data_IF_809199821589
#
_entry.id   IF_809199821589
#
_cell.length_a   1.000
_cell.length_b   1.000
_cell.length_c   1.000
_cell.angle_alpha   90.00
_cell.angle_beta   90.00
_cell.angle_gamma   90.00
#
_symmetry.space_group_name_H-M   'P 1'
#
loop_
_entity.id
_entity.type
_entity.pdbx_description
1 polymer ?
#
# COMPACT_ATOMS: atom_id res chain seq x y z
N UNK A 1 51.72 -20.06 6.84
CA UNK A 1 52.34 -21.71 5.86
C UNK A 1 51.39 -21.67 4.71
N UNK A 2 51.42 -21.66 3.30
CA UNK A 2 50.75 -21.94 2.15
C UNK A 2 49.51 -20.54 1.75
N UNK A 3 49.85 -19.59 1.05
CA UNK A 3 49.11 -19.08 -0.39
C UNK A 3 48.61 -20.22 -1.27
N UNK A 4 47.57 -19.66 -1.81
CA UNK A 4 47.32 -19.75 -3.35
C UNK A 4 46.63 -18.77 -3.66
N UNK A 5 47.10 -17.77 -4.64
CA UNK A 5 46.63 -16.97 -5.54
C UNK A 5 46.26 -17.54 -7.12
N UNK A 6 44.80 -17.20 -7.54
CA UNK A 6 44.82 -17.41 -8.63
C UNK A 6 44.17 -16.26 -9.42
N UNK A 7 44.83 -15.43 -9.96
CA UNK A 7 45.03 -14.23 -11.20
C UNK A 7 44.15 -15.12 -12.83
N UNK A 8 43.06 -14.93 -12.99
CA UNK A 8 43.04 -15.54 -14.26
C UNK A 8 42.14 -13.90 -15.44
N UNK A 9 43.06 -13.31 -15.83
CA UNK A 9 42.79 -12.57 -16.87
C UNK A 9 42.37 -12.89 -18.41
N UNK A 10 41.09 -13.13 -18.49
CA UNK A 10 40.85 -13.59 -20.11
C UNK A 10 40.32 -12.13 -21.29
N UNK A 11 41.08 -11.75 -21.99
CA UNK A 11 41.31 -10.79 -23.17
C UNK A 11 40.50 -11.27 -24.26
N UNK A 12 39.48 -10.82 -24.82
CA UNK A 12 38.47 -11.19 -26.05
C UNK A 12 39.10 -10.87 -26.65
N UNK A 13 39.57 -11.26 -27.91
CA UNK A 13 40.17 -10.53 -29.38
C UNK A 13 38.83 -10.07 -30.23
N UNK A 14 38.45 -9.45 -30.97
CA UNK A 14 37.72 -9.00 -32.07
C UNK A 14 38.98 -9.90 -33.70
N UNK A 15 37.71 -10.40 -33.66
CA UNK A 15 38.07 -10.86 -35.46
C UNK A 15 37.70 -10.21 -36.51
N UNK A 16 37.93 -10.08 -37.23
CA UNK A 16 37.94 -9.15 -38.44
C UNK A 16 36.10 -9.89 -39.44
N UNK A 17 35.81 -8.72 -40.07
CA UNK A 17 34.76 -9.47 -40.90
C UNK A 17 35.36 -9.07 -42.37
N UNK A 18 35.17 -9.53 -43.49
CA UNK A 18 35.79 -9.43 -44.92
C UNK A 18 34.63 -8.64 -45.43
N UNK A 19 35.72 -7.55 -46.46
CA UNK A 19 35.15 -6.48 -47.31
C UNK A 19 34.20 -6.89 -48.34
N UNK A 20 33.09 -6.62 -49.14
CA UNK A 20 32.24 -6.67 -50.43
C UNK A 20 32.11 -7.54 -50.92
N UNK A 21 30.94 -7.52 -51.55
CA UNK A 21 30.72 -8.43 -52.63
C UNK A 21 29.47 -7.23 -52.96
N UNK A 22 29.93 -6.42 -54.39
CA UNK A 22 28.70 -5.79 -55.44
C UNK A 22 28.32 -7.12 -56.20
N UNK A 23 26.77 -6.57 -55.84
CA UNK A 23 25.90 -7.43 -56.95
C UNK A 23 24.91 -6.30 -58.09
N UNK A 24 25.09 -5.68 -58.98
CA UNK A 24 24.26 -5.06 -60.20
C UNK A 24 23.56 -5.37 -60.52
N UNK A 25 22.24 -4.21 -60.28
CA UNK A 25 20.82 -4.88 -60.27
C UNK A 25 20.37 -4.96 -62.01
N UNK A 26 19.06 -5.52 -62.11
CA UNK A 26 18.30 -4.51 -63.07
C UNK A 26 17.05 -5.10 -62.84
N UNK A 27 16.05 -4.60 -61.87
CA UNK A 27 14.88 -4.11 -62.62
C UNK A 27 13.89 -3.16 -62.15
N UNK A 28 13.51 -1.99 -62.97
CA UNK A 28 12.80 -1.15 -62.78
C UNK A 28 11.43 -1.46 -62.93
N UNK A 29 10.78 -1.23 -62.11
CA UNK A 29 9.27 -1.11 -61.55
C UNK A 29 8.62 -0.61 -60.75
N UNK A 30 7.84 0.57 -60.82
CA UNK A 30 7.41 1.45 -59.33
C UNK A 30 6.88 0.53 -58.50
N UNK A 31 7.33 0.29 -57.44
CA UNK A 31 6.41 -0.07 -56.37
C UNK A 31 5.13 1.17 -55.67
N UNK A 32 3.85 0.38 -55.77
CA UNK A 32 2.84 1.52 -55.19
C UNK A 32 2.98 1.74 -53.90
N UNK A 33 3.50 2.04 -53.15
CA UNK A 33 3.53 2.47 -51.93
C UNK A 33 2.48 2.44 -50.99
N UNK A 34 2.04 1.21 -50.56
CA UNK A 34 0.56 1.28 -49.35
C UNK A 34 0.81 1.40 -47.98
N UNK A 35 0.50 2.99 -48.13
CA UNK A 35 0.76 3.42 -46.29
C UNK A 35 -0.26 2.59 -45.75
N UNK A 36 -0.19 1.73 -44.81
CA UNK A 36 -0.76 0.77 -43.93
C UNK A 36 -0.91 2.04 -42.71
N UNK A 37 -1.63 3.39 -42.51
CA UNK A 37 -2.50 3.45 -40.87
C UNK A 37 -2.66 2.77 -40.07
N UNK A 38 -1.95 2.25 -39.45
CA UNK A 38 -1.95 1.78 -37.84
C UNK A 38 -2.42 2.41 -37.12
N UNK A 39 -4.38 2.54 -37.21
CA UNK A 39 -5.01 3.39 -35.76
C UNK A 39 -4.00 2.74 -34.72
N UNK A 40 -3.43 3.26 -33.82
CA UNK A 40 -3.60 3.12 -32.32
C UNK A 40 -4.48 3.55 -31.74
N UNK A 41 -5.31 2.40 -31.66
CA UNK A 41 -6.47 2.90 -30.36
C UNK A 41 -5.85 2.36 -29.28
N UNK A 42 -5.30 3.79 -28.78
CA UNK A 42 -4.78 3.57 -27.54
C UNK A 42 -6.26 3.66 -26.20
N UNK A 43 -6.46 2.44 -25.65
CA UNK A 43 -7.33 2.67 -24.87
C UNK A 43 -7.21 3.33 -23.33
N UNK A 44 -7.73 4.71 -23.64
CA UNK A 44 -7.19 5.46 -22.09
C UNK A 44 -7.95 4.75 -21.21
N UNK A 45 -7.86 4.22 -20.37
CA UNK A 45 -7.84 3.51 -19.44
C UNK A 45 -8.36 4.77 -18.30
N UNK A 46 -9.68 5.02 -18.22
CA UNK A 46 -9.78 6.34 -17.45
C UNK A 46 -9.93 5.75 -16.08
N UNK A 47 -8.91 6.47 -15.45
CA UNK A 47 -8.74 6.12 -13.68
C UNK A 47 -10.04 6.40 -13.20
N UNK A 48 -10.80 5.91 -12.95
CA UNK A 48 -12.40 6.22 -12.26
C UNK A 48 -12.25 7.10 -10.76
N UNK A 49 -12.86 8.10 -10.32
CA UNK A 49 -12.70 8.79 -9.29
C UNK A 49 -13.55 7.84 -8.25
N UNK A 50 -13.30 8.60 -6.98
CA UNK A 50 -13.93 7.98 -5.59
C UNK A 50 -15.78 8.41 -6.03
N UNK A 51 -15.65 9.49 -6.50
CA UNK A 51 -16.84 9.92 -7.10
C UNK A 51 -17.92 9.38 -7.60
N UNK A 52 -17.01 8.04 -8.62
CA UNK A 52 -17.68 7.48 -9.41
C UNK A 52 -18.47 6.28 -8.98
N UNK A 53 -18.36 6.04 -7.79
CA UNK A 53 -18.86 4.83 -6.98
C UNK A 53 -20.65 5.26 -6.30
N UNK A 54 -20.85 6.34 -6.44
CA UNK A 54 -21.81 6.68 -5.82
C UNK A 54 -22.14 6.45 -4.41
N UNK A 55 -21.01 6.08 -4.00
CA UNK A 55 -21.01 6.12 -2.29
C UNK A 55 -20.98 7.84 -1.64
N UNK A 56 -21.79 8.12 -0.80
CA UNK A 56 -22.20 9.19 -0.64
C UNK A 56 -21.71 8.94 1.19
N UNK A 57 -20.89 9.90 1.64
CA UNK A 57 -20.43 10.26 3.54
C UNK A 57 -21.73 10.92 4.01
N UNK A 58 -22.05 10.67 5.05
CA UNK A 58 -23.07 11.06 5.61
C UNK A 58 -22.27 12.16 7.24
N UNK A 59 -21.62 11.49 8.07
CA UNK A 59 -21.61 12.25 9.23
C UNK A 59 -20.05 11.74 9.13
N UNK A 60 -19.16 13.50 9.57
CA UNK A 60 -17.73 13.23 9.92
C UNK A 60 -17.67 12.64 11.54
N UNK A 61 -17.06 11.64 11.68
CA UNK A 61 -17.19 10.38 12.61
C UNK A 61 -15.71 11.17 13.72
N UNK A 62 -14.51 11.34 12.77
CA UNK A 62 -12.98 11.50 13.65
C UNK A 62 -12.11 12.09 12.52
N UNK A 63 -11.68 13.22 13.14
CA UNK A 63 -10.53 14.23 12.17
C UNK A 63 -9.53 14.67 13.00
N UNK A 64 -8.11 14.05 12.45
CA UNK A 64 -7.07 14.84 13.10
C UNK A 64 -6.27 15.38 11.70
N UNK A 65 -5.75 16.51 12.59
CA UNK A 65 -4.53 17.45 10.92
C UNK A 65 -3.02 16.71 11.49
N UNK A 66 -3.46 15.78 12.55
CA UNK A 66 -1.62 15.16 12.54
C UNK A 66 -0.68 16.15 12.40
N UNK A 67 -0.87 17.14 12.89
CA UNK A 67 0.37 17.94 12.84
C UNK A 67 1.16 18.70 14.22
N UNK A 68 0.78 18.06 14.89
CA UNK A 68 1.33 18.51 16.29
C UNK A 68 0.91 17.19 17.26
N UNK A 69 1.22 17.11 18.78
CA UNK A 69 1.21 16.35 20.05
C UNK A 69 -0.24 16.24 20.25
N UNK A 70 -0.58 17.53 20.13
CA UNK A 70 -1.58 17.56 20.48
C UNK A 70 -3.25 16.84 19.59
N UNK A 71 -2.82 16.84 18.06
CA UNK A 71 -3.52 16.79 17.00
C UNK A 71 -3.83 15.06 17.49
N UNK A 72 -2.96 14.42 18.06
CA UNK A 72 -2.73 12.54 17.89
C UNK A 72 -2.68 12.58 19.20
N UNK A 73 -2.62 13.16 20.34
CA UNK A 73 -2.97 12.52 22.01
C UNK A 73 -3.30 11.83 22.40
N UNK A 74 -4.77 10.76 21.93
CA UNK A 74 -5.55 9.84 22.48
C UNK A 74 -5.27 8.84 21.17
N UNK A 75 -3.97 8.78 20.47
CA UNK A 75 -4.17 7.70 19.23
C UNK A 75 -2.57 6.85 20.67
N UNK A 76 -2.64 5.66 19.90
CA UNK A 76 -1.91 4.52 21.10
C UNK A 76 -0.50 4.20 19.87
N UNK A 77 0.22 4.22 20.42
CA UNK A 77 1.71 3.74 19.55
C UNK A 77 1.91 2.04 20.43
N UNK A 78 1.63 1.28 19.69
CA UNK A 78 2.27 -0.19 19.60
C UNK A 78 3.62 -0.43 18.87
N UNK A 79 4.80 -0.76 19.99
CA UNK A 79 5.82 -0.82 19.34
C UNK A 79 6.71 0.68 19.54
N UNK A 80 8.04 0.70 19.08
CA UNK A 80 9.19 1.45 19.85
C UNK A 80 9.14 2.89 18.06
N UNK A 81 8.02 3.21 17.39
CA UNK A 81 8.10 4.30 16.91
C UNK A 81 8.23 5.69 17.79
N UNK A 82 8.53 6.44 16.65
CA UNK A 82 8.92 7.64 17.16
C UNK A 82 8.20 8.49 15.99
N UNK A 83 7.54 9.66 16.72
CA UNK A 83 6.88 10.52 15.80
C UNK A 83 7.76 11.91 15.98
N UNK A 84 7.89 13.08 14.70
CA UNK A 84 8.07 13.82 15.00
C UNK A 84 6.98 15.02 13.92
N UNK A 85 6.75 16.37 14.39
CA UNK A 85 6.20 17.14 13.82
C UNK A 85 6.49 18.30 13.14
N UNK A 86 6.37 18.47 11.95
CA UNK A 86 7.10 19.57 11.33
C UNK A 86 6.33 20.19 10.22
N UNK A 87 6.38 21.52 9.78
CA UNK A 87 5.51 21.48 8.47
C UNK A 87 4.14 20.93 8.40
N UNK A 88 3.61 20.72 9.45
CA UNK A 88 1.98 20.73 8.98
C UNK A 88 1.97 19.04 9.02
N UNK A 89 3.13 18.30 9.08
CA UNK A 89 2.72 16.81 9.01
C UNK A 89 3.57 16.29 10.36
N UNK A 90 3.00 14.94 10.48
CA UNK A 90 3.46 13.75 11.17
C UNK A 90 4.53 13.13 10.78
N UNK A 91 5.52 13.37 11.09
CA UNK A 91 6.64 12.31 10.43
C UNK A 91 6.86 10.86 11.70
N UNK A 92 6.72 9.59 10.83
CA UNK A 92 6.50 8.05 12.03
C UNK A 92 7.75 7.43 11.42
N UNK A 93 8.38 7.05 11.85
CA UNK A 93 9.82 6.43 11.62
C UNK A 93 9.85 5.21 13.22
N UNK A 94 9.99 4.02 12.67
CA UNK A 94 11.66 3.20 13.62
C UNK A 94 12.17 3.93 14.26
N UNK A 95 13.07 3.51 15.14
CA UNK A 95 13.93 4.00 15.81
C UNK A 95 15.43 3.33 15.16
N UNK A 96 15.04 2.00 14.78
CA UNK A 96 16.21 1.34 14.15
C UNK A 96 15.58 0.01 13.34
N UNK A 97 16.52 -0.55 12.40
CA UNK A 97 16.33 -0.99 10.91
C UNK A 97 15.44 -2.37 11.23
N UNK A 98 15.39 -2.70 12.83
CA UNK A 98 14.79 -3.76 13.12
C UNK A 98 13.09 -3.53 13.96
N UNK A 99 12.94 -2.41 14.28
CA UNK A 99 11.80 -2.28 14.69
C UNK A 99 10.44 -2.12 14.08
N UNK A 100 9.12 -2.61 14.55
CA UNK A 100 8.01 -2.32 13.55
C UNK A 100 7.23 -1.44 14.66
N UNK A 101 6.42 -0.86 14.01
CA UNK A 101 4.96 0.15 14.99
C UNK A 101 3.46 -0.12 14.79
N UNK A 102 2.63 -0.09 14.80
CA UNK A 102 1.63 0.18 15.11
C UNK A 102 0.83 1.47 15.39
N UNK A 103 0.20 2.38 15.01
CA UNK A 103 -0.44 3.92 15.17
C UNK A 103 -2.07 3.31 15.38
N UNK A 104 -2.72 3.43 16.21
CA UNK A 104 -3.98 3.44 16.58
C UNK A 104 -4.74 4.26 16.88
N UNK A 105 -5.46 4.56 15.78
CA UNK A 105 -6.41 5.48 16.11
C UNK A 105 -7.75 5.47 17.22
N UNK A 106 -8.07 6.08 18.14
CA UNK A 106 -8.83 6.45 19.23
C UNK A 106 -10.05 5.95 19.25
N UNK A 107 -10.75 6.12 18.33
CA UNK A 107 -12.00 5.48 17.90
C UNK A 107 -12.42 4.24 17.35
N UNK A 108 -13.32 3.98 17.67
CA UNK A 108 -13.95 2.39 16.82
C UNK A 108 -15.21 3.33 16.03
N UNK A 109 -14.59 2.10 14.61
CA UNK A 109 -15.97 2.77 13.34
C UNK A 109 -16.93 1.89 13.46
N UNK A 110 -17.30 2.20 12.94
CA UNK A 110 -18.66 1.20 11.94
C UNK A 110 -18.32 0.27 10.76
N UNK A 111 -19.24 -0.32 10.53
CA UNK A 111 -18.84 -1.30 9.17
C UNK A 111 -18.87 -0.47 7.94
N UNK A 112 -19.41 0.40 7.96
CA UNK A 112 -20.04 1.35 6.71
C UNK A 112 -19.41 2.44 6.80
N UNK A 113 -17.90 2.88 6.78
CA UNK A 113 -17.06 4.28 6.39
C UNK A 113 -16.21 4.50 5.34
N UNK A 114 -16.10 5.33 4.99
CA UNK A 114 -14.79 6.11 4.58
C UNK A 114 -13.50 6.86 5.17
N UNK A 115 -12.47 6.20 4.99
CA UNK A 115 -11.47 6.85 5.96
C UNK A 115 -10.26 7.87 5.12
N UNK A 116 -9.98 8.68 4.88
CA UNK A 116 -9.15 9.24 3.83
C UNK A 116 -7.72 9.96 4.65
N UNK A 117 -6.60 10.12 4.03
CA UNK A 117 -5.93 10.53 4.85
C UNK A 117 -4.44 11.21 3.85
N UNK A 118 -3.56 11.94 4.19
CA UNK A 118 -2.24 12.03 3.23
C UNK A 118 -1.06 11.36 3.52
N UNK A 119 -0.31 11.06 3.09
CA UNK A 119 0.73 10.46 3.08
C UNK A 119 2.84 10.67 2.35
N UNK A 120 3.46 11.15 2.82
CA UNK A 120 4.68 10.97 1.72
C UNK A 120 5.71 10.03 2.06
N UNK A 121 6.49 9.20 1.33
CA UNK A 121 7.33 8.91 1.97
C UNK A 121 9.00 9.65 1.85
N UNK A 122 9.79 9.52 2.66
CA UNK A 122 10.69 10.24 3.43
C UNK A 122 12.08 9.56 3.15
N UNK A 123 11.80 8.12 3.01
CA UNK A 123 12.74 7.38 2.44
C UNK A 123 12.70 5.95 1.44
N UNK A 124 13.18 6.80 0.46
CA UNK A 124 12.47 5.84 -0.69
C UNK A 124 13.59 4.46 -1.19
N UNK A 125 14.39 4.11 -0.15
CA UNK A 125 15.08 2.82 -0.62
C UNK A 125 14.56 1.80 -0.28
N UNK A 126 14.07 1.88 1.45
CA UNK A 126 12.85 0.95 1.46
C UNK A 126 11.46 1.63 2.60
N UNK A 127 10.73 0.00 3.05
CA UNK A 127 10.09 0.64 3.66
C UNK A 127 8.85 -0.69 3.78
N UNK A 128 7.82 -0.65 4.30
CA UNK A 128 6.11 -1.43 4.23
C UNK A 128 5.57 -0.60 5.16
N UNK A 129 4.01 0.25 4.36
CA UNK A 129 3.32 0.69 5.20
C UNK A 129 1.85 -0.63 4.83
N UNK A 130 1.44 -0.47 6.15
CA UNK A 130 -0.26 -1.45 5.96
C UNK A 130 -0.82 -0.20 6.70
N UNK A 131 -2.31 -0.50 6.53
CA UNK A 131 -3.66 -0.22 7.22
C UNK A 131 -4.15 -0.77 7.51
N UNK A 132 -4.35 -1.51 8.82
CA UNK A 132 -5.65 -1.95 9.84
C UNK A 132 -6.52 -1.44 9.87
N UNK A 133 -7.68 -1.93 9.50
CA UNK A 133 -9.31 -1.81 9.98
C UNK A 133 -10.22 -2.75 10.04
N UNK A 134 -11.58 -2.41 10.23
CA UNK A 134 -12.14 -2.98 11.15
C UNK A 134 -12.22 -4.18 12.11
N UNK A 135 -10.83 -3.90 12.90
CA UNK A 135 -10.09 -4.33 14.10
C UNK A 135 -10.39 -4.61 15.37
N UNK A 136 -10.77 -5.40 15.50
CA UNK A 136 -11.47 -6.27 16.70
C UNK A 136 -10.40 -7.50 17.72
N UNK A 137 -10.91 -7.67 19.34
CA UNK A 137 -10.25 -8.79 19.63
C UNK A 137 -11.12 -10.36 18.63
N UNK A 138 -11.10 -10.91 18.90
CA UNK A 138 -11.59 -12.90 18.49
C UNK A 138 -13.19 -12.29 18.84
N UNK A 139 -13.49 -12.09 20.10
CA UNK A 139 -15.13 -12.02 20.53
C UNK A 139 -15.26 -10.26 20.67
N UNK A 140 -14.90 -9.58 19.46
CA UNK A 140 -15.50 -8.52 19.14
C UNK A 140 -15.12 -7.51 20.22
N UNK A 141 -13.87 -7.79 21.10
CA UNK A 141 -13.21 -6.88 21.97
C UNK A 141 -12.64 -5.71 21.96
N UNK A 142 -12.79 -4.36 21.80
CA UNK A 142 -12.00 -3.42 21.67
C UNK A 142 -10.25 -3.60 21.51
N UNK A 143 -9.68 -3.78 20.59
CA UNK A 143 -8.04 -3.80 20.59
C UNK A 143 -7.21 -3.20 21.41
N UNK A 144 -8.09 -2.51 22.39
CA UNK A 144 -7.03 -1.94 23.10
C UNK A 144 -7.50 -2.86 24.70
N UNK A 145 -8.79 -3.44 24.62
CA UNK A 145 -8.99 -4.30 25.92
C UNK A 145 -7.55 -5.18 26.76
N UNK A 146 -7.43 -4.23 27.75
CA UNK A 146 -6.78 -5.69 28.51
C UNK A 146 -6.58 -6.77 28.91
N UNK A 147 -8.22 -7.62 28.46
CA UNK A 147 -7.89 -9.17 28.16
C UNK A 147 -7.14 -9.59 26.78
N UNK A 148 -6.80 -8.42 26.34
CA UNK A 148 -6.28 -9.06 24.70
C UNK A 148 -4.30 -8.85 25.20
N UNK A 149 -3.71 -10.05 24.96
CA UNK A 149 -2.23 -10.29 25.02
C UNK A 149 -1.45 -8.77 24.22
N UNK A 150 -0.89 -8.27 24.98
CA UNK A 150 0.03 -7.35 24.92
C UNK A 150 0.82 -6.88 23.35
N UNK A 151 0.84 -6.06 22.57
CA UNK A 151 1.62 -6.12 21.36
C UNK A 151 2.51 -5.19 21.20
N UNK A 152 3.72 -5.47 20.84
CA UNK A 152 4.72 -4.59 20.77
C UNK A 152 5.48 -3.89 19.35
N UNK A 153 4.26 -4.54 18.35
CA UNK A 153 4.70 -3.66 16.76
C UNK A 153 4.80 -5.26 16.25
N UNK A 154 5.47 -6.47 16.40
CA UNK A 154 5.68 -7.56 16.19
C UNK A 154 4.14 -8.15 15.13
N UNK A 155 4.25 -8.16 13.92
CA UNK A 155 3.45 -8.18 12.70
C UNK A 155 2.69 -9.58 13.09
N UNK A 156 2.80 -11.07 13.67
CA UNK A 156 2.35 -11.95 14.36
C UNK A 156 1.58 -11.65 14.93
N UNK A 157 1.36 -10.72 16.12
CA UNK A 157 0.44 -10.04 17.32
C UNK A 157 -0.65 -9.79 16.34
N UNK A 158 -0.59 -9.36 15.30
CA UNK A 158 -1.74 -8.46 14.40
C UNK A 158 -2.89 -9.21 13.46
N UNK A 159 -1.72 -10.76 13.20
CA UNK A 159 -2.52 -11.43 11.95
C UNK A 159 -3.20 -12.73 12.43
N UNK A 160 -2.46 -13.28 13.01
CA UNK A 160 -2.37 -14.84 13.81
C UNK A 160 -3.35 -14.75 14.42
N UNK A 161 -3.57 -14.90 16.28
CA UNK A 161 -4.47 -15.49 16.77
C UNK A 161 -5.56 -14.51 17.67
N UNK A 162 -4.98 -12.82 18.43
CA UNK A 162 -5.65 -12.40 19.36
C UNK A 162 -6.10 -11.00 18.55
N UNK A 163 -6.30 -11.05 17.04
CA UNK A 163 -7.37 -10.03 16.54
C UNK A 163 -7.76 -10.84 15.25
N UNK A 164 -8.86 -10.45 14.82
CA UNK A 164 -9.40 -10.15 13.62
C UNK A 164 -9.27 -8.89 13.06
N UNK A 165 -9.30 -9.00 11.34
CA UNK A 165 -8.91 -7.31 11.25
C UNK A 165 -8.82 -7.37 9.44
N UNK A 166 -8.89 -6.62 8.80
CA UNK A 166 -8.40 -6.64 7.37
C UNK A 166 -7.25 -5.81 7.41
N UNK A 167 -6.38 -5.84 6.49
CA UNK A 167 -5.25 -4.94 6.36
C UNK A 167 -4.79 -4.79 4.73
N UNK A 168 -4.58 -3.82 4.79
CA UNK A 168 -4.00 -3.19 3.05
C UNK A 168 -2.26 -3.01 3.19
N UNK A 169 -1.45 -3.59 2.58
CA UNK A 169 -0.27 -3.62 2.31
C UNK A 169 -0.39 -2.90 0.82
N UNK A 170 -0.03 -1.14 0.83
CA UNK A 170 -0.35 -0.33 -0.25
C UNK A 170 0.77 0.28 -0.65
N UNK A 171 2.22 -0.18 -0.19
CA UNK A 171 3.52 0.51 -0.15
C UNK A 171 4.54 -1.05 -0.07
N UNK A 172 5.44 -1.18 -0.46
CA UNK A 172 6.37 -1.92 -0.14
C UNK A 172 7.56 -2.17 -1.25
N UNK A 173 8.54 -1.70 -0.42
CA UNK A 173 10.16 -2.04 -0.88
C UNK A 173 10.62 -2.28 0.20
N UNK A 174 10.82 -3.18 0.63
CA UNK A 174 11.97 -4.41 1.37
C UNK A 174 13.31 -5.05 0.47
N UNK A 175 13.89 -5.30 1.29
CA UNK A 175 15.44 -6.02 0.76
C UNK A 175 14.93 -7.59 0.28
N UNK A 176 13.60 -8.52 1.00
CA UNK A 176 13.06 -9.34 0.35
C UNK A 176 12.75 -9.60 -0.65
N UNK A 177 11.63 -8.58 -1.11
CA UNK A 177 10.84 -8.07 -1.96
C UNK A 177 11.07 -6.41 -1.84
N UNK A 178 12.05 -6.21 -3.04
CA UNK A 178 12.05 -4.76 -3.55
C UNK A 178 11.37 -4.58 -4.37
N UNK A 179 10.52 -3.76 -4.68
CA UNK A 179 9.70 -3.00 -5.41
C UNK A 179 8.77 -3.68 -6.06
N UNK A 180 7.83 -4.36 -4.66
CA UNK A 180 6.65 -5.38 -4.95
C UNK A 180 5.59 -4.40 -5.76
N UNK A 181 5.50 -4.97 -6.80
CA UNK A 181 4.70 -4.67 -8.23
C UNK A 181 3.08 -4.62 -7.50
N UNK A 182 2.33 -4.94 -6.75
CA UNK A 182 1.12 -5.21 -5.86
C UNK A 182 0.31 -4.38 -4.83
N UNK A 183 -0.18 -4.10 -4.90
CA UNK A 183 -1.05 -4.18 -3.44
C UNK A 183 -1.25 -5.52 -2.81
N UNK A 184 -1.39 -5.67 -1.47
CA UNK A 184 -2.34 -6.48 -0.99
C UNK A 184 -3.41 -6.82 -0.02
N UNK A 185 -4.42 -7.06 -0.12
CA UNK A 185 -5.33 -7.03 1.04
C UNK A 185 -5.33 -8.70 1.25
N UNK A 186 -5.62 -8.41 2.90
CA UNK A 186 -5.55 -9.81 3.65
C UNK A 186 -6.57 -9.62 4.20
N UNK A 187 -7.29 -10.59 5.08
CA UNK A 187 -8.07 -11.24 6.00
C UNK A 187 -7.44 -12.03 7.10
N UNK A 188 -7.57 -11.70 8.21
CA UNK A 188 -7.02 -12.04 9.80
C UNK A 188 -7.93 -12.50 10.59
N UNK A 189 -7.97 -13.39 10.96
CA UNK A 189 -6.49 -13.90 11.78
C UNK A 189 -6.11 -14.81 10.16
N UNK A 190 -4.40 -15.40 10.19
CA UNK A 190 -4.13 -16.26 9.13
C UNK A 190 -3.45 -15.87 8.10
N UNK A 191 -3.18 -14.33 8.09
CA UNK A 191 -2.71 -13.74 7.18
C UNK A 191 -3.15 -14.22 5.42
N UNK A 192 -4.35 -14.45 5.33
CA UNK A 192 -5.09 -15.21 4.19
C UNK A 192 -4.97 -13.88 2.95
N UNK A 193 -4.55 -13.97 1.96
CA UNK A 193 -4.03 -12.83 0.66
C UNK A 193 -5.90 -13.27 0.15
N UNK A 194 -6.83 -12.19 0.19
CA UNK A 194 -7.78 -12.13 -0.55
C UNK A 194 -7.72 -11.42 -1.74
N UNK A 195 -7.10 -10.41 -1.77
CA UNK A 195 -7.12 -9.96 -3.06
C UNK A 195 -5.63 -9.39 -3.66
N UNK A 196 -5.30 -9.25 -4.53
CA UNK A 196 -4.10 -8.52 -4.79
C UNK A 196 -4.31 -7.51 -6.21
N UNK A 197 -3.99 -6.00 -6.13
CA UNK A 197 -4.43 -4.99 -6.73
C UNK A 197 -2.95 -4.31 -7.63
N UNK A 198 -3.29 -3.36 -8.35
CA UNK A 198 -2.15 -2.90 -8.85
C UNK A 198 -1.23 -2.79 -8.28
N UNK A 199 0.58 -1.83 -8.24
CA UNK A 199 0.76 -1.41 -7.48
C UNK A 199 0.29 0.10 -6.63
N UNK A 200 0.18 0.15 -5.24
CA UNK A 200 -0.56 1.41 -4.60
C UNK A 200 0.11 2.48 -4.45
N UNK A 201 1.44 2.55 -4.18
CA UNK A 201 2.45 3.96 -4.17
C UNK A 201 3.60 3.50 -4.71
N UNK A 202 4.09 4.06 -5.96
CA UNK A 202 5.30 3.84 -6.48
C UNK A 202 6.24 4.48 -5.75
N UNK A 203 7.23 2.89 -5.40
CA UNK A 203 8.33 3.05 -4.80
C UNK A 203 9.59 4.21 -4.95
N UNK A 204 9.76 4.91 -6.28
CA UNK A 204 10.55 6.13 -6.54
C UNK A 204 9.51 7.24 -6.20
N UNK A 205 8.04 7.54 -5.49
CA UNK A 205 7.62 8.42 -5.12
C UNK A 205 7.42 9.17 -3.97
N UNK A 206 8.25 10.39 -3.97
CA UNK A 206 8.49 11.50 -3.31
C UNK A 206 7.67 12.40 -2.61
N UNK A 207 6.80 12.60 -3.39
CA UNK A 207 5.50 13.57 -3.41
C UNK A 207 4.50 12.65 -2.40
N UNK A 208 3.52 13.70 -2.18
CA UNK A 208 2.59 13.21 -1.06
C UNK A 208 0.86 12.81 -1.86
N UNK A 209 0.73 11.78 -1.35
CA UNK A 209 -0.21 11.10 -1.78
C UNK A 209 -1.79 11.29 -1.11
N UNK A 210 -2.82 11.11 -1.69
CA UNK A 210 -3.83 10.82 -1.55
C UNK A 210 -4.41 9.51 -1.26
N UNK A 211 -5.14 9.04 0.12
CA UNK A 211 -5.13 7.35 0.26
C UNK A 211 -6.45 7.44 0.71
N UNK A 212 -7.85 6.61 0.01
CA UNK A 212 -9.02 6.17 0.18
C UNK A 212 -9.18 4.99 0.26
N UNK A 213 -9.83 4.63 1.83
CA UNK A 213 -10.08 3.76 2.23
C UNK A 213 -11.79 3.96 1.98
N UNK A 214 -12.00 2.53 1.89
CA UNK A 214 -14.04 2.71 1.99
C UNK A 214 -14.33 1.10 2.02
N UNK A 215 -15.46 1.15 3.01
CA UNK A 215 -15.68 0.01 3.49
C UNK A 215 -17.45 0.18 3.61
N UNK A 216 -17.80 -0.77 2.43
CA UNK A 216 -19.46 -0.38 2.62
C UNK A 216 -20.20 -2.19 2.66
N UNK A 217 -20.21 -2.23 3.96
CA UNK A 217 -20.66 -3.79 4.09
C UNK A 217 -19.90 -4.90 3.90
N UNK A 218 -19.71 -5.65 2.87
CA UNK A 218 -18.81 -6.74 2.35
C UNK A 218 -17.84 -5.67 1.29
N UNK A 219 -18.03 -4.83 0.67
CA UNK A 219 -16.85 -4.23 -0.42
C UNK A 219 -16.30 -3.24 0.54
N UNK A 220 -14.99 -3.87 -0.01
CA UNK A 220 -14.06 -3.15 0.27
C UNK A 220 -12.92 -2.36 -1.19
N UNK A 221 -12.95 -0.86 -0.85
CA UNK A 221 -11.82 -0.49 -2.17
C UNK A 221 -10.77 0.67 -1.40
N UNK A 222 -9.88 0.93 -1.88
CA UNK A 222 -8.69 1.71 -1.84
C UNK A 222 -8.60 2.31 -3.17
N UNK A 223 -8.20 3.73 -2.94
CA UNK A 223 -7.97 4.59 -4.04
C UNK A 223 -6.66 4.93 -3.73
N UNK A 224 -5.61 5.16 -4.13
CA UNK A 224 -4.39 6.20 -4.20
C UNK A 224 -4.21 7.52 -5.21
N UNK A 225 -4.20 8.53 -4.98
CA UNK A 225 -5.27 9.91 -5.66
C UNK A 225 -5.92 9.80 -7.11
N UNK A 226 -6.92 9.16 -6.50
CA UNK A 226 -8.16 8.62 -7.10
C UNK A 226 -7.71 7.58 -8.02
N UNK A 227 -7.26 7.06 -8.56
CA UNK A 227 -6.60 5.61 -8.56
C UNK A 227 -7.20 4.18 -7.92
N UNK A 228 -7.79 3.50 -8.68
CA UNK A 228 -8.37 2.20 -8.03
C UNK A 228 -7.40 1.22 -7.54
N UNK A 229 -7.12 0.98 -6.60
CA UNK A 229 -6.00 -0.13 -6.08
C UNK A 229 -6.37 -1.43 -6.14
N UNK A 230 -8.02 -1.63 -4.64
CA UNK A 230 -8.25 -2.67 -4.24
C UNK A 230 -9.63 -2.16 -4.70
N UNK A 231 -10.43 -3.11 -5.30
CA UNK A 231 -11.68 -3.67 -5.28
C UNK A 231 -12.17 -4.84 -5.35
N UNK A 232 -12.98 -5.40 -3.83
CA UNK A 232 -12.91 -6.83 -2.83
C UNK A 232 -14.34 -6.42 -2.50
N UNK A 233 -15.26 -7.93 -2.78
CA UNK A 233 -16.28 -8.29 -1.72
C UNK A 233 -16.14 -9.24 -1.25
N UNK A 234 -15.94 -9.23 0.13
CA UNK A 234 -15.90 -10.50 1.28
C UNK A 234 -17.34 -11.59 0.85
N UNK A 235 -17.02 -12.52 0.15
CA UNK A 235 -17.82 -13.45 0.23
C UNK A 235 -18.16 -14.33 1.25
N UNK A 236 -17.51 -14.36 1.96
CA UNK A 236 -17.13 -15.06 3.35
C UNK A 236 -16.54 -16.15 3.53
N UNK A 237 -16.18 -16.32 2.26
CA UNK A 237 -15.49 -17.40 2.16
C UNK A 237 -13.89 -18.46 3.08
N UNK A 238 -13.45 -17.29 3.66
CA UNK A 238 -12.43 -16.55 4.31
C UNK A 238 -12.80 -16.09 5.77
N UNK A 239 -12.51 -17.16 7.11
CA UNK A 239 -12.38 -16.65 8.29
C UNK A 239 -14.33 -15.77 8.79
N UNK A 240 -15.16 -16.69 7.97
CA UNK A 240 -16.46 -16.40 8.03
C UNK A 240 -16.36 -14.78 7.21
N UNK A 241 -17.81 -14.62 7.91
CA UNK A 241 -18.15 -13.28 7.01
C UNK A 241 -17.40 -11.96 6.91
N UNK A 242 -18.16 -10.90 6.28
CA UNK A 242 -17.40 -9.45 6.45
C UNK A 242 -17.59 -8.97 7.78
N UNK A 243 -16.44 -8.72 8.25
CA UNK A 243 -16.17 -8.09 9.26
C UNK A 243 -16.97 -6.62 10.07
N UNK A 244 -17.33 -6.66 10.73
CA UNK A 244 -18.24 -5.33 11.15
C UNK A 244 -17.44 -4.08 12.06
N UNK A 245 -17.69 -3.32 12.71
CA UNK A 245 -17.28 -2.04 13.67
C UNK A 245 -15.98 -2.71 13.94
N UNK A 246 -14.65 -1.32 14.00
CA UNK A 246 -13.49 -2.05 14.79
C UNK A 246 -12.80 -0.70 14.42
N UNK A 247 -11.53 -0.48 14.92
CA UNK A 247 -10.70 0.54 15.29
C UNK A 247 -9.48 0.37 13.69
N UNK A 248 -9.10 1.68 13.43
CA UNK A 248 -8.29 1.62 12.23
C UNK A 248 -6.90 2.06 12.50
N UNK A 249 -5.90 1.31 12.41
CA UNK A 249 -4.61 2.19 12.39
C UNK A 249 -3.24 1.88 11.29
N UNK A 250 -2.42 2.60 11.33
CA UNK A 250 -1.65 2.88 10.46
C UNK A 250 -0.30 2.08 10.87
N UNK A 251 0.37 1.24 10.29
CA UNK A 251 1.34 0.12 10.38
C UNK A 251 2.39 0.85 9.30
N UNK A 252 3.38 0.64 10.42
CA UNK A 252 5.19 0.81 9.36
C UNK A 252 5.68 -0.28 10.20
N UNK A 253 6.81 -1.16 9.16
CA UNK A 253 7.97 -2.16 9.14
C UNK A 253 9.18 -1.75 9.33
N UNK A 254 10.36 -2.02 9.95
CA UNK A 254 11.18 -1.52 9.87
C UNK A 254 11.93 -0.69 8.45
N UNK A 255 13.00 0.18 8.63
CA UNK A 255 13.14 1.15 7.24
C UNK A 255 12.20 2.24 6.98
N UNK A 256 10.82 1.66 7.18
CA UNK A 256 9.94 2.94 7.11
C UNK A 256 9.94 4.15 7.48
N UNK A 257 9.75 5.13 6.71
CA UNK A 257 9.96 6.62 7.20
C UNK A 257 8.79 7.48 6.42
N UNK A 258 7.44 7.42 6.50
CA UNK A 258 6.48 8.45 6.26
C UNK A 258 6.29 9.12 7.06
N UNK A 259 5.49 10.33 6.51
CA UNK A 259 4.89 11.56 7.32
C UNK A 259 3.42 11.77 6.48
N UNK A 260 2.43 11.80 7.49
CA UNK A 260 0.94 11.80 7.41
C UNK A 260 0.46 13.00 8.08
N UNK A 261 -0.63 13.05 7.14
CA UNK A 261 -1.59 14.54 7.14
C UNK A 261 -3.00 14.24 7.18
N UNK A 262 -4.18 14.77 7.68
CA UNK A 262 -5.45 15.19 7.62
C UNK A 262 -5.94 14.06 7.21
N UNK A 263 -6.02 12.99 8.55
CA UNK A 263 -6.74 11.99 8.38
C UNK A 263 -8.32 12.27 9.28
N UNK A 264 -8.94 11.47 8.12
CA UNK A 264 -10.70 11.74 8.43
C UNK A 264 -11.41 10.18 8.53
N UNK A 265 -12.36 10.34 8.69
CA UNK A 265 -13.53 9.19 8.81
C UNK A 265 -14.98 9.63 8.87
N UNK A 266 -15.16 9.24 7.90
CA UNK A 266 -16.78 9.76 7.75
C UNK A 266 -17.73 8.22 8.18
N UNK A 267 -18.65 8.42 8.39
CA UNK A 267 -20.03 7.40 7.60
C UNK A 267 -20.73 7.06 6.32
N UNK A 268 -20.97 6.39 5.90
CA UNK A 268 -21.21 6.23 4.44
C UNK A 268 -23.21 6.28 5.06
N UNK A 269 -23.82 6.93 3.64
CA UNK A 269 -25.49 6.92 4.10
C UNK A 269 -25.65 5.49 3.57
N UNK A 270 -26.90 5.10 4.20
CA UNK A 270 -27.38 3.80 3.89
C UNK A 270 -28.33 4.29 2.70
N UNK A 271 -27.94 3.23 1.36
CA UNK A 271 -28.74 3.19 0.37
C UNK A 271 -30.23 2.89 0.82
N UNK A 272 -31.41 3.07 0.90
CA UNK A 272 -32.76 2.56 1.49
C UNK A 272 -33.24 1.91 0.22
#
# INVERSE_FOLDING_TARGET
>A
MCLFTFLATGIFKFENYPKTMQLTSPYNRPAKLTVFIMAFAGSLCLAQSPSDFSVKTDKLLYQSTMDSAASVKDWVMEGPGHLKFADGWMEMRSPNEEMHHVYWCPETFPSDFMAQWEMQNQHLEAGLCIVFFAATGLESEDVMDSSLPKRDGVFSQYNNEALKNYHISYYANTPKLPARAVARLRKNPGKNIVYEGPPGINVESDRAHKVTLIKNKAHIRLFIDDRLIIDWIDDGKVNGGPLDAGKIALRQMQWTHFRYRNFKVWSLTSDN
#
